data_IF_426328730493
#
_entry.id   IF_426328730493
#
_cell.length_a   1.000
_cell.length_b   1.000
_cell.length_c   1.000
_cell.angle_alpha   90.00
_cell.angle_beta   90.00
_cell.angle_gamma   90.00
#
_symmetry.space_group_name_H-M   'P 1'
#
loop_
_entity.id
_entity.type
_entity.pdbx_description
1 polymer ?
#
# COMPACT_ATOMS: atom_id res chain seq x y z
N UNK A 1 1.83 -29.92 -10.88
CA UNK A 1 1.21 -29.43 -9.77
C UNK A 1 1.68 -28.73 -8.56
N UNK A 2 2.09 -26.85 -8.30
CA UNK A 2 2.22 -25.96 -7.74
C UNK A 2 1.41 -26.15 -6.63
N UNK A 3 2.10 -25.67 -5.24
CA UNK A 3 1.57 -25.69 -4.09
C UNK A 3 1.57 -24.07 -3.75
N UNK A 4 0.53 -24.33 -2.85
CA UNK A 4 0.49 -22.61 -2.10
C UNK A 4 0.04 -22.86 -0.73
N UNK A 5 0.75 -21.98 0.07
CA UNK A 5 1.17 -22.24 1.60
C UNK A 5 -0.05 -20.49 2.04
N UNK A 6 -1.02 -21.30 2.52
CA UNK A 6 -2.34 -20.15 3.40
C UNK A 6 -2.33 -19.62 4.63
N UNK A 7 -2.45 -18.69 4.99
CA UNK A 7 -2.88 -18.37 6.25
C UNK A 7 -3.70 -17.33 5.90
N UNK A 8 -5.11 -18.26 6.32
CA UNK A 8 -6.31 -17.86 6.20
C UNK A 8 -7.24 -17.23 7.22
N UNK A 9 -7.60 -15.99 7.55
CA UNK A 9 -7.81 -15.25 8.42
C UNK A 9 -9.71 -15.26 8.51
N UNK A 10 -9.43 -15.68 10.26
CA UNK A 10 -10.89 -15.95 10.64
C UNK A 10 -11.59 -15.16 12.05
N UNK A 11 -12.06 -14.75 11.91
CA UNK A 11 -12.96 -13.89 12.71
C UNK A 11 -14.17 -13.92 13.22
N UNK A 12 -15.06 -13.93 14.63
CA UNK A 12 -16.12 -13.94 14.62
C UNK A 12 -16.97 -12.60 16.21
N UNK A 13 -17.34 -11.17 15.23
CA UNK A 13 -17.41 -10.21 16.15
C UNK A 13 -17.89 -10.71 17.59
N UNK A 14 -18.52 -11.72 17.62
CA UNK A 14 -19.50 -12.09 18.61
C UNK A 14 -18.68 -12.92 19.99
N UNK A 15 -18.24 -14.09 19.37
CA UNK A 15 -17.30 -14.83 19.78
C UNK A 15 -15.85 -14.76 20.05
N UNK A 16 -15.21 -13.66 19.46
CA UNK A 16 -13.96 -13.75 19.25
C UNK A 16 -12.92 -12.76 19.71
N UNK A 17 -12.10 -12.67 20.36
CA UNK A 17 -11.71 -11.55 21.21
C UNK A 17 -10.24 -10.68 20.30
N UNK A 18 -9.76 -11.51 19.35
CA UNK A 18 -8.86 -11.35 18.83
C UNK A 18 -9.23 -12.33 17.19
N UNK A 19 -8.62 -11.83 15.87
CA UNK A 19 -9.02 -12.44 14.89
C UNK A 19 -7.55 -13.55 14.58
N UNK A 20 -7.79 -14.74 14.58
CA UNK A 20 -6.51 -15.84 14.29
C UNK A 20 -6.45 -16.03 12.61
N UNK A 21 -5.32 -16.69 12.60
CA UNK A 21 -5.05 -17.84 11.45
C UNK A 21 -5.12 -19.18 11.53
N UNK A 22 -6.18 -19.46 10.22
CA UNK A 22 -5.60 -21.17 9.47
C UNK A 22 -5.22 -21.30 8.63
N UNK A 23 -4.02 -22.47 8.69
CA UNK A 23 -2.91 -22.83 8.01
C UNK A 23 -3.55 -23.80 6.89
N UNK A 24 -3.16 -23.85 5.61
CA UNK A 24 -3.54 -24.59 4.32
C UNK A 24 -2.77 -24.68 3.64
N UNK A 25 -2.15 -25.95 3.00
CA UNK A 25 -1.43 -25.88 1.89
C UNK A 25 -2.22 -27.01 1.05
N UNK A 26 -2.59 -26.22 0.01
CA UNK A 26 -3.60 -26.18 -1.44
C UNK A 26 -2.78 -26.61 -2.75
N UNK A 27 -3.06 -27.02 -3.74
CA UNK A 27 -2.40 -27.36 -5.05
C UNK A 27 -3.42 -26.61 -5.85
N UNK A 28 -2.32 -25.94 -6.89
CA UNK A 28 -3.01 -25.07 -7.99
C UNK A 28 -2.30 -24.49 -9.29
N UNK A 29 -3.00 -24.97 -10.40
CA UNK A 29 -2.88 -24.93 -11.80
C UNK A 29 -2.48 -23.28 -12.57
N UNK A 30 -2.16 -23.69 -13.63
CA UNK A 30 -2.53 -22.16 -14.25
C UNK A 30 -3.82 -21.36 -14.47
N UNK A 31 -5.16 -22.17 -14.02
CA UNK A 31 -6.85 -21.84 -14.34
C UNK A 31 -7.15 -21.49 -12.87
N UNK A 32 -6.60 -21.79 -11.87
CA UNK A 32 -6.88 -21.85 -10.49
C UNK A 32 -7.09 -20.52 -10.10
N UNK A 33 -8.42 -19.94 -9.87
CA UNK A 33 -8.52 -18.40 -9.36
C UNK A 33 -8.95 -18.54 -7.81
N UNK A 34 -8.35 -17.28 -7.57
CA UNK A 34 -8.94 -17.26 -5.61
C UNK A 34 -9.93 -17.38 -5.38
N UNK A 35 -11.35 -17.43 -6.15
CA UNK A 35 -12.36 -18.30 -5.39
C UNK A 35 -12.34 -19.35 -5.43
N UNK A 36 -11.78 -20.27 -6.54
CA UNK A 36 -11.63 -21.40 -6.47
C UNK A 36 -10.44 -21.86 -5.61
N UNK A 37 -9.75 -21.51 -4.62
CA UNK A 37 -8.89 -21.37 -3.32
C UNK A 37 -9.96 -21.25 -2.26
N UNK A 38 -10.52 -20.25 -2.08
CA UNK A 38 -11.60 -20.41 -0.97
C UNK A 38 -12.54 -21.27 -1.29
N UNK A 39 -13.03 -21.83 -2.19
CA UNK A 39 -14.12 -22.96 -2.15
C UNK A 39 -13.59 -23.94 -1.62
N UNK A 40 -12.20 -24.06 -2.10
CA UNK A 40 -11.28 -25.61 -1.77
C UNK A 40 -11.24 -25.36 -0.04
N UNK A 41 -10.77 -24.78 0.49
CA UNK A 41 -10.69 -24.34 2.00
C UNK A 41 -12.47 -24.66 2.76
N UNK A 42 -13.42 -23.70 1.90
CA UNK A 42 -14.89 -24.13 2.16
C UNK A 42 -15.31 -25.54 2.83
N UNK A 43 -14.72 -26.28 1.59
CA UNK A 43 -15.03 -27.59 1.40
C UNK A 43 -14.76 -28.44 2.90
N UNK A 44 -13.09 -28.00 2.96
CA UNK A 44 -12.80 -28.48 4.16
C UNK A 44 -13.43 -28.29 5.81
N UNK A 45 -13.72 -26.72 5.62
CA UNK A 45 -14.57 -25.85 6.97
C UNK A 45 -15.10 -24.84 6.23
N UNK A 46 -16.47 -25.06 6.36
CA UNK A 46 -17.11 -23.83 6.25
C UNK A 46 -16.96 -22.48 6.95
N UNK A 47 -16.82 -21.31 6.84
CA UNK A 47 -16.27 -19.89 7.33
C UNK A 47 -17.17 -19.13 6.38
N UNK A 48 -17.46 -17.80 7.12
CA UNK A 48 -18.07 -16.58 7.02
C UNK A 48 -17.94 -16.27 5.58
N UNK A 49 -18.89 -16.21 4.43
CA UNK A 49 -18.36 -15.61 3.17
C UNK A 49 -19.52 -15.55 2.22
N UNK A 50 -19.83 -14.25 1.85
CA UNK A 50 -20.82 -14.09 1.19
C UNK A 50 -20.75 -13.98 -0.77
N UNK A 51 -21.47 -15.50 -1.18
CA UNK A 51 -20.88 -15.77 -2.27
C UNK A 51 -22.19 -15.10 -3.18
N UNK A 52 -22.35 -14.51 -2.60
CA UNK A 52 -23.82 -13.73 -4.12
C UNK A 52 -23.29 -12.43 -4.34
N UNK A 53 -22.28 -11.73 -3.76
CA UNK A 53 -21.72 -11.15 -4.56
C UNK A 53 -20.11 -11.20 -4.99
N UNK A 54 -19.83 -9.77 -5.23
CA UNK A 54 -18.40 -9.61 -6.17
C UNK A 54 -17.51 -10.06 -4.70
N UNK A 55 -16.17 -11.08 -4.83
CA UNK A 55 -15.31 -10.85 -3.15
C UNK A 55 -14.53 -10.72 -3.98
N UNK A 56 -13.79 -9.51 -3.26
CA UNK A 56 -12.93 -8.82 -2.88
C UNK A 56 -11.53 -9.27 -1.73
N UNK A 57 -10.56 -8.94 -1.91
CA UNK A 57 -9.88 -9.74 -0.50
C UNK A 57 -8.52 -9.18 -0.98
N UNK A 58 -7.87 -9.14 0.82
CA UNK A 58 -6.37 -8.59 0.55
C UNK A 58 -5.62 -9.66 0.78
N UNK A 59 -4.25 -9.97 -0.39
CA UNK A 59 -3.64 -10.91 -0.38
C UNK A 59 -1.88 -11.04 0.08
N UNK A 60 -1.22 -11.34 0.82
CA UNK A 60 -0.41 -9.88 1.84
C UNK A 60 -0.61 -8.86 1.89
N UNK A 61 -0.27 -7.66 1.15
CA UNK A 61 -0.20 -6.26 1.07
C UNK A 61 -1.10 -5.83 -0.13
N UNK A 62 -1.47 -7.06 -1.12
CA UNK A 62 -2.48 -6.75 -2.68
C UNK A 62 -3.91 -6.86 -2.41
N UNK A 63 -4.29 -6.16 -2.88
CA UNK A 63 -6.12 -6.14 -2.86
C UNK A 63 -6.12 -6.42 -4.42
N UNK A 64 -7.20 -7.25 -4.60
CA UNK A 64 -7.73 -7.83 -5.95
C UNK A 64 -8.77 -8.89 -5.89
N UNK A 65 -9.51 -8.65 -6.74
CA UNK A 65 -10.60 -9.53 -6.76
C UNK A 65 -10.60 -11.12 -6.75
N UNK A 66 -11.33 -12.03 -6.35
CA UNK A 66 -11.41 -13.14 -6.40
C UNK A 66 -11.38 -13.91 -7.46
N UNK A 67 -11.48 -13.20 -8.68
CA UNK A 67 -11.76 -14.42 -9.82
C UNK A 67 -10.30 -14.02 -10.55
N UNK A 68 -9.24 -13.41 -10.01
CA UNK A 68 -7.76 -13.85 -10.17
C UNK A 68 -7.37 -14.81 -10.31
N UNK A 69 -6.44 -15.50 -11.10
CA UNK A 69 -5.85 -16.43 -11.45
C UNK A 69 -4.60 -16.42 -10.14
N UNK A 70 -4.32 -17.46 -9.62
CA UNK A 70 -3.31 -18.03 -8.64
C UNK A 70 -2.16 -17.97 -9.44
N UNK A 71 -1.85 -18.26 -10.38
CA UNK A 71 -0.48 -17.99 -11.52
C UNK A 71 -0.07 -17.17 -11.63
N UNK A 72 -1.04 -15.59 -11.56
CA UNK A 72 -0.65 -14.58 -11.71
C UNK A 72 -0.48 -13.44 -11.09
N UNK A 73 -1.21 -13.51 -9.38
CA UNK A 73 -0.76 -13.37 -8.49
C UNK A 73 0.45 -13.77 -7.74
N UNK A 74 0.77 -15.30 -8.17
CA UNK A 74 2.64 -16.17 -7.37
C UNK A 74 3.46 -15.30 -7.99
N UNK A 75 3.75 -14.87 -9.27
CA UNK A 75 4.43 -14.10 -9.86
C UNK A 75 4.49 -12.57 -8.92
N UNK A 76 3.77 -12.45 -8.44
CA UNK A 76 4.24 -11.00 -7.53
C UNK A 76 4.20 -10.99 -6.20
N UNK A 77 3.83 -11.82 -5.53
CA UNK A 77 3.73 -12.74 -3.91
C UNK A 77 4.22 -13.36 -3.53
N UNK A 78 4.91 -13.94 -4.71
CA UNK A 78 5.33 -15.75 -4.24
C UNK A 78 4.14 -16.33 -3.96
N UNK A 79 4.63 -17.84 -3.15
CA UNK A 79 3.66 -19.32 -3.18
C UNK A 79 3.32 -18.89 -1.09
N UNK A 80 3.30 -17.65 -0.64
CA UNK A 80 2.86 -17.73 1.07
C UNK A 80 2.10 -16.87 0.48
N UNK A 81 0.71 -17.24 1.04
CA UNK A 81 -0.21 -16.05 1.19
C UNK A 81 -1.13 -16.01 2.30
N UNK A 82 -0.99 -14.53 2.83
CA UNK A 82 -1.79 -14.14 4.16
C UNK A 82 -3.58 -13.78 3.13
N UNK A 83 -4.18 -14.19 3.13
CA UNK A 83 -5.84 -14.41 2.49
C UNK A 83 -6.84 -13.52 3.63
N UNK A 84 -6.89 -12.27 3.44
CA UNK A 84 -7.84 -11.44 4.30
C UNK A 84 -8.85 -10.80 3.90
N UNK A 85 -10.28 -10.49 4.39
CA UNK A 85 -10.96 -9.75 3.67
C UNK A 85 -10.46 -8.71 3.55
N UNK A 86 -11.41 -7.83 2.66
CA UNK A 86 -10.82 -6.74 2.40
C UNK A 86 -10.87 -5.89 3.02
N UNK A 87 -11.71 -5.76 4.20
CA UNK A 87 -11.15 -4.83 5.73
C UNK A 87 -11.08 -6.12 6.80
N UNK A 88 -10.71 -6.38 7.51
CA UNK A 88 -10.20 -6.89 8.76
C UNK A 88 -10.96 -6.07 9.91
N UNK A 89 -10.59 -4.43 9.76
CA UNK A 89 -11.16 -3.85 10.45
C UNK A 89 -12.61 -3.94 10.91
N UNK A 90 -13.32 -3.92 9.35
CA UNK A 90 -14.83 -4.11 9.37
C UNK A 90 -15.15 -5.51 9.32
N UNK A 91 -14.40 -6.67 9.39
CA UNK A 91 -14.84 -7.93 9.52
C UNK A 91 -15.97 -8.38 10.63
N UNK A 92 -17.18 -8.65 10.41
CA UNK A 92 -17.79 -9.22 11.12
C UNK A 92 -18.14 -10.28 11.27
N UNK A 93 -17.47 -11.34 10.11
CA UNK A 93 -17.67 -12.92 10.33
C UNK A 93 -16.69 -13.58 9.40
N UNK A 94 -15.43 -13.82 9.62
CA UNK A 94 -14.32 -14.16 8.36
C UNK A 94 -14.54 -13.10 7.44
N UNK A 95 -15.16 -13.55 5.91
CA UNK A 95 -15.02 -12.57 5.10
C UNK A 95 -15.95 -11.62 4.65
N UNK A 96 -17.34 -11.50 5.54
CA UNK A 96 -18.68 -11.06 5.78
C UNK A 96 -18.22 -9.42 6.65
N UNK A 97 -17.98 -8.50 6.11
CA UNK A 97 -18.03 -7.03 6.69
C UNK A 97 -19.14 -6.08 6.82
N UNK A 98 -18.50 -5.18 7.37
CA UNK A 98 -19.72 -4.14 6.84
C UNK A 98 -19.55 -2.85 6.62
N UNK A 99 -20.15 -2.46 5.30
CA UNK A 99 -19.50 -1.45 4.43
C UNK A 99 -20.55 -0.39 4.59
N UNK A 100 -21.06 -0.25 5.46
CA UNK A 100 -21.57 1.08 5.79
C UNK A 100 -20.45 2.45 5.19
N UNK A 101 -19.86 2.58 5.86
CA UNK A 101 -18.72 3.72 5.69
C UNK A 101 -18.61 4.22 4.38
N UNK A 102 -17.79 3.33 3.10
CA UNK A 102 -17.87 2.93 2.03
C UNK A 102 -19.32 3.66 1.37
N UNK A 103 -20.61 3.18 1.87
CA UNK A 103 -21.39 3.38 1.20
C UNK A 103 -21.85 5.19 1.74
N UNK A 104 -21.37 5.54 3.11
CA UNK A 104 -21.40 7.42 3.46
C UNK A 104 -21.07 7.87 2.80
N UNK A 105 -19.61 7.61 1.76
CA UNK A 105 -18.75 8.39 1.22
C UNK A 105 -19.31 8.70 -0.41
N UNK A 106 -20.02 7.59 -0.53
CA UNK A 106 -20.48 7.25 -2.10
C UNK A 106 -21.54 8.40 -1.81
N UNK A 107 -22.31 9.03 -0.88
CA UNK A 107 -23.70 9.49 -0.41
C UNK A 107 -23.34 11.27 -0.45
N UNK A 108 -21.92 11.69 -0.43
CA UNK A 108 -21.75 12.65 -0.28
C UNK A 108 -22.04 13.39 -1.42
N UNK A 109 -22.27 12.36 -2.79
CA UNK A 109 -22.19 12.72 -3.98
C UNK A 109 -24.13 12.80 -4.45
N UNK A 110 -25.19 11.99 -3.92
CA UNK A 110 -26.00 11.85 -3.82
C UNK A 110 -26.93 13.10 -4.78
N UNK A 111 -26.96 14.20 -4.39
CA UNK A 111 -27.37 15.32 -5.33
C UNK A 111 -26.85 15.41 -6.86
N UNK A 112 -26.06 14.68 -7.04
CA UNK A 112 -24.97 14.67 -8.62
C UNK A 112 -25.25 13.60 -9.47
N UNK A 113 -26.00 12.48 -8.96
CA UNK A 113 -25.84 10.74 -9.02
C UNK A 113 -27.03 10.41 -9.48
N UNK A 114 -27.44 10.05 -10.39
CA UNK A 114 -28.62 8.91 -10.70
C UNK A 114 -28.79 7.69 -10.29
N UNK A 115 -29.82 6.83 -10.05
CA UNK A 115 -30.14 5.89 -9.48
C UNK A 115 -28.99 4.68 -10.24
N UNK A 116 -28.35 4.63 -11.31
CA UNK A 116 -27.83 3.96 -12.27
C UNK A 116 -26.39 4.19 -11.89
N UNK A 117 -25.63 4.97 -11.85
CA UNK A 117 -24.49 5.83 -11.38
C UNK A 117 -23.97 5.23 -9.94
N UNK A 118 -24.96 5.26 -8.87
CA UNK A 118 -24.87 4.64 -7.66
C UNK A 118 -24.58 3.81 -7.63
N UNK A 119 -25.23 3.05 -8.31
CA UNK A 119 -25.09 1.07 -8.36
C UNK A 119 -24.05 1.02 -9.06
N UNK A 120 -23.55 1.46 -9.68
CA UNK A 120 -22.52 1.38 -10.40
C UNK A 120 -21.27 1.56 -9.38
N UNK A 121 -21.17 2.42 -8.52
CA UNK A 121 -20.16 2.87 -7.86
C UNK A 121 -20.00 2.11 -6.64
N UNK A 122 -21.36 1.23 -6.10
CA UNK A 122 -21.38 0.32 -4.85
C UNK A 122 -21.14 -0.71 -5.46
N UNK A 123 -20.74 -1.15 -6.94
CA UNK A 123 -20.29 -2.37 -7.12
C UNK A 123 -19.21 -2.66 -7.71
N UNK A 124 -18.22 -1.59 -7.86
CA UNK A 124 -17.22 -1.41 -8.79
C UNK A 124 -16.30 -0.50 -8.03
N UNK A 125 -16.85 0.29 -7.26
CA UNK A 125 -15.45 0.96 -6.61
C UNK A 125 -14.84 0.76 -4.91
N UNK A 126 -15.71 -0.16 -4.30
CA UNK A 126 -14.83 -0.76 -3.22
C UNK A 126 -13.53 -1.13 -2.34
N UNK A 127 -12.93 -1.49 -3.89
CA UNK A 127 -11.40 -1.81 -3.74
C UNK A 127 -10.64 -0.52 -3.60
N UNK A 128 -11.62 0.35 -4.46
CA UNK A 128 -10.65 1.66 -4.57
C UNK A 128 -10.95 2.24 -2.82
N UNK A 129 -11.83 2.51 -1.86
CA UNK A 129 -11.71 2.46 -0.91
C UNK A 129 -11.07 1.89 0.44
N UNK A 130 -10.99 0.61 -0.14
CA UNK A 130 -10.68 -0.38 1.58
C UNK A 130 -8.83 -0.59 1.10
N UNK A 131 -8.27 -0.29 -0.20
CA UNK A 131 -7.39 -0.44 -0.97
C UNK A 131 -6.14 0.71 -0.36
N UNK A 132 -7.17 2.08 0.31
CA UNK A 132 -6.41 3.30 0.38
C UNK A 132 -5.83 2.69 1.97
N UNK A 133 -4.25 3.78 2.05
CA UNK A 133 -3.90 3.48 3.50
C UNK A 133 -4.33 4.65 4.40
N UNK A 134 -4.74 5.93 3.80
CA UNK A 134 -5.28 6.53 4.62
C UNK A 134 -6.38 6.75 4.91
N UNK A 135 -7.56 5.77 5.21
CA UNK A 135 -8.68 5.50 5.58
C UNK A 135 -8.34 4.74 7.28
N UNK A 136 -6.89 3.98 7.33
CA UNK A 136 -5.91 3.43 8.28
C UNK A 136 -5.57 4.49 9.47
N UNK A 137 -5.13 5.88 8.57
CA UNK A 137 -4.44 6.63 9.49
C UNK A 137 -5.31 8.09 9.71
N UNK A 138 -6.55 8.10 9.01
CA UNK A 138 -7.47 9.01 8.93
C UNK A 138 -8.86 8.25 8.66
N UNK A 139 -9.39 8.24 9.98
CA UNK A 139 -11.17 7.49 9.37
C UNK A 139 -11.85 8.41 8.37
N UNK A 140 -11.49 9.65 8.66
CA UNK A 140 -12.92 10.75 8.13
C UNK A 140 -12.64 11.05 6.78
N UNK A 141 -11.07 10.65 6.02
CA UNK A 141 -10.97 10.70 4.65
C UNK A 141 -12.34 10.35 3.80
N UNK A 142 -12.62 10.94 2.62
CA UNK A 142 -13.55 10.54 1.94
C UNK A 142 -13.26 9.36 0.91
N UNK A 143 -12.06 8.28 1.11
CA UNK A 143 -11.38 7.55 0.42
C UNK A 143 -11.19 8.12 -1.39
N UNK A 144 -10.20 7.16 -2.05
CA UNK A 144 -9.90 7.51 -3.57
C UNK A 144 -11.31 7.27 -4.23
N UNK A 145 -11.86 6.63 -4.36
CA UNK A 145 -13.12 6.14 -4.85
C UNK A 145 -14.02 7.24 -4.79
N UNK A 146 -14.16 8.10 -4.06
CA UNK A 146 -15.19 9.74 -3.86
C UNK A 146 -14.48 10.23 -4.62
N UNK A 147 -12.60 10.24 -5.45
CA UNK A 147 -12.06 11.09 -5.80
C UNK A 147 -12.28 10.60 -7.65
N UNK A 148 -12.44 9.37 -7.72
CA UNK A 148 -12.95 9.36 -8.68
C UNK A 148 -14.63 9.27 -9.51
N UNK A 149 -15.29 9.15 -8.45
CA UNK A 149 -16.84 9.89 -8.43
C UNK A 149 -16.82 11.15 -9.06
N UNK A 150 -16.11 12.20 -8.08
CA UNK A 150 -15.66 13.64 -8.20
C UNK A 150 -15.54 13.77 -9.53
N UNK A 151 -14.32 13.47 -10.31
CA UNK A 151 -13.51 13.15 -11.57
C UNK A 151 -14.45 13.08 -12.45
N UNK A 152 -15.78 11.95 -12.56
CA UNK A 152 -16.57 11.57 -13.49
C UNK A 152 -17.47 12.91 -13.23
N UNK A 153 -18.07 13.04 -12.25
CA UNK A 153 -18.80 14.04 -12.56
C UNK A 153 -18.53 15.32 -13.45
N UNK A 154 -17.46 16.15 -12.72
CA UNK A 154 -16.45 17.02 -12.86
C UNK A 154 -17.00 17.02 -14.81
N UNK A 155 -16.15 15.84 -15.24
CA UNK A 155 -16.40 15.48 -16.89
C UNK A 155 -17.09 15.41 -17.71
N UNK A 156 -18.38 14.97 -17.14
CA UNK A 156 -19.75 14.52 -17.33
C UNK A 156 -20.53 15.69 -17.59
N UNK A 157 -20.13 16.86 -16.26
CA UNK A 157 -21.34 18.07 -16.54
C UNK A 157 -20.21 18.95 -15.65
N UNK A 158 -19.57 20.22 -16.40
CA UNK A 158 -18.44 20.45 -16.06
C UNK A 158 -19.02 21.71 -15.46
N UNK A 159 -20.11 22.33 -15.12
CA UNK A 159 -20.76 23.10 -14.57
C UNK A 159 -20.60 22.71 -13.21
N UNK A 160 -20.80 21.47 -12.78
CA UNK A 160 -20.83 20.98 -11.22
C UNK A 160 -19.32 21.51 -10.41
N UNK A 161 -18.08 21.62 -11.41
CA UNK A 161 -17.16 21.90 -10.67
C UNK A 161 -16.75 22.50 -9.58
N UNK A 162 -17.61 23.87 -9.18
CA UNK A 162 -16.84 24.10 -8.20
C UNK A 162 -17.55 23.66 -7.02
N UNK A 163 -18.80 23.02 -7.13
CA UNK A 163 -19.48 22.38 -6.04
C UNK A 163 -18.59 21.30 -5.41
N UNK A 164 -18.33 20.28 -6.49
CA UNK A 164 -17.63 19.29 -6.71
C UNK A 164 -16.71 19.06 -5.71
N UNK A 165 -15.43 20.27 -6.59
CA UNK A 165 -14.30 20.85 -5.88
C UNK A 165 -14.65 21.07 -4.39
N UNK A 166 -15.64 21.70 -3.53
CA UNK A 166 -15.85 22.31 -2.29
C UNK A 166 -16.10 21.20 -1.35
N UNK A 167 -16.47 19.59 -2.07
CA UNK A 167 -16.36 18.35 -1.59
C UNK A 167 -15.12 17.70 -1.29
N UNK A 168 -14.44 17.67 -2.01
CA UNK A 168 -13.43 16.61 -2.01
C UNK A 168 -12.27 17.76 -1.60
N UNK A 169 -12.46 19.00 -1.33
CA UNK A 169 -10.75 19.79 -1.19
C UNK A 169 -10.82 20.13 0.92
N UNK A 170 -12.17 19.96 1.28
CA UNK A 170 -12.12 19.65 3.11
C UNK A 170 -11.04 19.60 3.38
N UNK A 171 -10.34 20.64 4.18
CA UNK A 171 -9.30 19.90 4.59
C UNK A 171 -9.01 19.09 5.69
N UNK A 172 -9.90 18.52 6.08
CA UNK A 172 -9.67 17.72 7.15
C UNK A 172 -9.68 15.96 6.85
N UNK A 173 -10.76 16.26 6.11
CA UNK A 173 -11.61 14.69 4.86
C UNK A 173 -10.46 14.98 3.33
N UNK A 174 -10.52 15.74 3.03
CA UNK A 174 -10.52 15.73 1.63
C UNK A 174 -9.34 14.82 0.40
N UNK A 175 -9.00 15.13 -0.71
CA UNK A 175 -7.75 15.17 -1.47
C UNK A 175 -6.35 15.65 -1.13
N UNK A 176 -6.55 16.29 0.32
CA UNK A 176 -5.30 16.17 0.60
C UNK A 176 -4.53 14.93 1.28
N UNK A 177 -5.38 13.67 1.80
CA UNK A 177 -5.14 12.75 2.20
C UNK A 177 -5.29 11.40 1.15
N UNK A 178 -4.75 11.48 0.07
CA UNK A 178 -5.12 10.73 -1.26
C UNK A 178 -3.37 10.00 -0.81
N UNK A 179 -3.49 9.21 -1.66
CA UNK A 179 -1.83 8.13 -1.61
C UNK A 179 -2.52 7.21 -2.49
N UNK A 180 -1.35 6.75 -3.89
CA UNK A 180 -1.59 6.45 -4.59
C UNK A 180 -1.80 4.50 -4.52
N UNK A 181 -2.45 4.40 -5.20
CA UNK A 181 -2.88 2.47 -5.04
C UNK A 181 -2.41 1.97 -6.24
N UNK A 182 -1.41 2.34 -6.73
CA UNK A 182 -0.52 1.54 -7.99
C UNK A 182 -0.27 0.25 -6.89
N UNK A 183 0.50 0.41 -6.22
CA UNK A 183 1.26 -0.70 -5.24
C UNK A 183 0.33 -1.50 -4.35
N UNK A 184 -1.23 -1.39 -4.58
CA UNK A 184 -1.49 -1.92 -3.05
C UNK A 184 -3.18 -2.60 -4.08
N UNK A 185 -3.18 -2.03 -5.52
CA UNK A 185 -4.01 -3.07 -6.10
C UNK A 185 -3.59 -3.59 -7.72
N UNK A 186 -3.95 -5.16 -7.40
CA UNK A 186 -4.03 -6.13 -8.83
C UNK A 186 -4.17 -5.33 -9.80
N UNK A 187 -3.33 -5.27 -10.54
CA UNK A 187 -3.96 -4.50 -12.05
C UNK A 187 -4.14 -2.98 -12.28
N UNK A 188 -3.87 -2.18 -11.26
CA UNK A 188 -4.27 -0.64 -11.25
C UNK A 188 -3.74 -0.09 -12.44
N UNK A 189 -4.70 0.57 -13.17
CA UNK A 189 -4.10 1.58 -14.60
C UNK A 189 -3.72 2.69 -13.78
N UNK A 190 -2.43 3.10 -14.51
CA UNK A 190 -2.28 4.95 -14.17
C UNK A 190 -2.89 5.34 -14.83
N UNK A 191 -4.31 5.25 -15.54
CA UNK A 191 -5.05 6.40 -15.83
C UNK A 191 -5.67 6.48 -14.45
N UNK A 192 -6.34 6.01 -13.80
CA UNK A 192 -6.81 5.87 -12.50
C UNK A 192 -5.92 7.47 -11.79
N UNK A 193 -4.44 7.16 -11.62
CA UNK A 193 -3.89 8.39 -11.08
C UNK A 193 -3.52 9.76 -11.93
N UNK A 194 -4.13 9.60 -13.17
CA UNK A 194 -4.69 10.89 -13.80
C UNK A 194 -5.67 11.39 -13.88
N UNK A 195 -6.41 10.48 -13.43
CA UNK A 195 -7.54 11.65 -13.00
C UNK A 195 -7.62 11.89 -11.88
N UNK A 196 -6.61 11.87 -10.90
CA UNK A 196 -6.37 12.10 -9.36
C UNK A 196 -5.49 13.44 -9.65
N UNK A 197 -4.56 13.69 -10.38
CA UNK A 197 -3.62 14.26 -10.64
C UNK A 197 -4.50 15.72 -11.77
N UNK A 198 -5.63 15.39 -12.09
CA UNK A 198 -6.45 16.50 -13.28
C UNK A 198 -7.35 17.05 -11.53
N UNK A 199 -7.67 16.70 -10.67
CA UNK A 199 -8.43 16.79 -9.40
C UNK A 199 -7.08 17.95 -8.93
N UNK A 200 -6.16 17.74 -8.94
CA UNK A 200 -5.57 18.36 -8.37
C UNK A 200 -4.94 19.87 -9.06
N UNK A 201 -4.83 19.65 -10.49
CA UNK A 201 -4.68 20.92 -11.22
C UNK A 201 -5.90 21.66 -10.81
N UNK A 202 -7.06 21.25 -11.09
CA UNK A 202 -8.14 22.35 -11.26
C UNK A 202 -8.85 22.59 -10.03
N UNK A 203 -8.17 21.65 -8.56
CA UNK A 203 -8.07 22.47 -7.78
C UNK A 203 -7.19 23.82 -7.40
N UNK A 204 -6.29 23.70 -8.16
CA UNK A 204 -5.22 24.76 -7.72
C UNK A 204 -4.18 23.68 -6.59
N UNK A 205 -4.08 22.94 -6.37
CA UNK A 205 -3.09 22.17 -5.36
C UNK A 205 -1.93 21.37 -5.93
N UNK A 206 -1.03 21.21 -5.17
CA UNK A 206 0.70 20.73 -5.58
C UNK A 206 0.14 19.28 -5.81
N UNK A 207 0.46 18.70 -7.02
CA UNK A 207 1.03 17.35 -7.11
C UNK A 207 2.07 17.50 -8.25
N UNK A 208 3.23 16.51 -7.17
CA UNK A 208 4.61 15.97 -7.58
C UNK A 208 4.44 14.55 -7.95
N UNK A 209 4.50 13.55 -8.85
CA UNK A 209 4.12 12.36 -9.04
C UNK A 209 6.22 11.80 -8.49
N UNK A 210 5.71 10.82 -7.94
CA UNK A 210 7.33 10.41 -7.68
C UNK A 210 8.15 9.79 -8.54
N UNK A 211 9.00 9.31 -8.08
CA UNK A 211 10.14 8.99 -9.46
C UNK A 211 10.74 7.60 -8.98
N UNK A 212 10.36 6.42 -9.12
CA UNK A 212 10.88 5.69 -8.87
C UNK A 212 12.42 4.75 -9.91
N UNK A 213 13.52 4.60 -9.19
CA UNK A 213 14.61 3.93 -9.87
C UNK A 213 14.44 2.78 -9.98
N UNK A 214 14.58 2.50 -11.23
CA UNK A 214 15.01 0.79 -11.52
C UNK A 214 16.68 0.69 -10.86
N UNK A 215 16.78 -0.24 -10.55
CA UNK A 215 18.26 -0.80 -10.32
C UNK A 215 18.94 -1.84 -11.73
N UNK A 216 20.17 -1.59 -11.92
CA UNK A 216 20.64 -2.40 -13.12
C UNK A 216 21.27 -3.37 -12.29
N UNK A 217 21.63 -4.59 -13.06
CA UNK A 217 22.54 -5.78 -12.39
C UNK A 217 23.77 -4.87 -12.46
N UNK A 218 24.51 -5.72 -10.95
CA UNK A 218 25.88 -5.46 -10.72
C UNK A 218 26.61 -6.58 -10.34
N UNK A 219 27.89 -5.87 -10.56
CA UNK A 219 28.88 -7.16 -9.75
C UNK A 219 28.99 -6.53 -8.58
N UNK A 220 28.35 -7.29 -7.50
CA UNK A 220 28.86 -7.49 -6.20
C UNK A 220 30.00 -7.60 -5.60
N UNK A 221 31.13 -6.87 -5.14
CA UNK A 221 32.20 -7.31 -4.06
C UNK A 221 32.14 -6.68 -2.95
N UNK A 222 31.46 -5.58 -2.48
CA UNK A 222 31.36 -6.12 -0.85
C UNK A 222 29.99 -6.78 -0.60
N UNK A 223 30.07 -7.29 0.54
CA UNK A 223 28.59 -7.83 0.95
C UNK A 223 28.18 -7.19 2.24
N UNK A 224 26.54 -7.25 2.37
CA UNK A 224 26.12 -7.01 3.64
C UNK A 224 25.60 -7.92 4.58
N UNK A 225 26.61 -9.22 4.65
CA UNK A 225 26.63 -10.44 5.56
C UNK A 225 25.92 -10.19 6.77
N UNK A 226 25.25 -10.82 7.36
CA UNK A 226 24.79 -10.80 8.96
C UNK A 226 23.39 -8.99 9.15
N UNK A 227 23.18 -8.54 8.11
CA UNK A 227 22.54 -7.06 7.91
C UNK A 227 21.04 -7.73 7.66
N UNK A 228 19.74 -7.59 8.12
CA UNK A 228 18.06 -7.73 7.94
C UNK A 228 18.28 -6.05 7.39
N UNK A 229 17.51 -6.06 5.95
CA UNK A 229 17.61 -5.35 5.21
C UNK A 229 16.06 -4.62 4.76
N UNK A 230 15.26 -3.68 5.41
CA UNK A 230 14.03 -3.81 4.56
C UNK A 230 14.04 -2.51 3.16
N UNK A 231 13.06 -2.49 2.50
CA UNK A 231 13.20 -1.42 1.63
C UNK A 231 12.07 -1.03 1.25
N UNK A 232 11.51 0.48 0.98
CA UNK A 232 10.36 1.17 0.81
C UNK A 232 10.22 1.03 -0.92
N UNK A 233 8.75 0.83 -1.15
CA UNK A 233 8.54 0.29 -2.54
C UNK A 233 8.93 -0.28 -3.40
N UNK A 234 9.55 -1.65 -2.92
CA UNK A 234 10.39 -2.70 -3.26
C UNK A 234 10.23 -3.61 -4.57
N UNK A 235 11.26 -3.12 -5.68
CA UNK A 235 10.61 -4.10 -6.92
C UNK A 235 11.23 -5.56 -6.77
N UNK A 236 10.81 -6.30 -7.71
CA UNK A 236 11.72 -7.61 -7.77
C UNK A 236 13.18 -7.91 -7.62
N UNK A 237 13.93 -6.73 -8.31
CA UNK A 237 14.93 -6.50 -8.46
C UNK A 237 15.71 -5.72 -7.35
N UNK A 238 14.78 -5.07 -6.90
CA UNK A 238 15.34 -4.83 -5.32
C UNK A 238 15.63 -5.22 -4.41
N UNK A 239 14.78 -6.60 -4.23
CA UNK A 239 14.57 -7.50 -3.22
C UNK A 239 15.52 -8.74 -3.60
N UNK A 240 15.58 -8.67 -4.79
CA UNK A 240 16.84 -9.96 -5.41
C UNK A 240 18.21 -9.46 -4.83
N UNK A 241 18.33 -7.98 -5.22
CA UNK A 241 19.93 -7.54 -4.92
C UNK A 241 20.51 -7.12 -3.54
N UNK A 242 19.06 -7.44 -2.43
CA UNK A 242 19.25 -7.39 -1.57
C UNK A 242 19.89 -8.82 -0.95
N UNK A 243 19.10 -9.60 -1.66
CA UNK A 243 19.10 -10.86 -1.23
C UNK A 243 20.72 -11.13 -1.67
N UNK A 244 20.76 -11.05 -2.92
CA UNK A 244 22.70 -11.38 -3.26
C UNK A 244 23.53 -10.49 -2.70
N UNK A 245 23.44 -9.19 -2.11
CA UNK A 245 24.40 -9.30 -1.12
C UNK A 245 25.01 -9.65 0.01
N UNK A 246 23.70 -10.69 0.49
CA UNK A 246 24.48 -11.39 2.05
C UNK A 246 23.42 -11.40 2.78
N UNK A 247 22.80 -9.87 2.81
CA UNK A 247 21.54 -9.37 3.58
C UNK A 247 20.48 -10.57 3.85
N UNK A 248 19.58 -10.27 4.67
CA UNK A 248 18.24 -10.78 5.26
C UNK A 248 17.68 -10.25 4.56
N UNK A 249 16.53 -10.26 3.45
CA UNK A 249 15.54 -9.27 3.02
C UNK A 249 14.23 -9.26 4.32
N UNK A 250 13.67 -8.37 5.07
CA UNK A 250 12.88 -8.34 5.77
C UNK A 250 11.75 -7.75 4.83
N UNK A 251 10.52 -8.30 4.55
CA UNK A 251 9.20 -8.00 3.87
C UNK A 251 8.20 -7.56 5.05
N UNK A 252 7.84 -6.61 4.85
CA UNK A 252 6.94 -5.59 6.06
C UNK A 252 5.56 -4.68 4.91
N UNK A 253 4.41 -5.11 5.68
CA UNK A 253 3.46 -4.95 4.30
C UNK A 253 3.62 -3.23 4.49
N UNK A 254 3.70 -2.45 5.35
CA UNK A 254 3.88 -0.96 5.03
C UNK A 254 4.82 -0.89 3.97
N UNK A 255 5.48 -1.34 3.72
CA UNK A 255 6.69 -1.23 2.58
C UNK A 255 5.87 -0.63 1.23
N UNK A 256 4.61 -0.73 1.21
CA UNK A 256 3.98 -0.72 -0.52
C UNK A 256 2.92 0.27 0.13
N UNK A 257 2.80 1.25 0.95
CA UNK A 257 1.78 1.94 1.67
C UNK A 257 2.76 3.80 0.88
N UNK A 258 2.19 4.37 0.06
CA UNK A 258 2.44 5.48 -0.63
C UNK A 258 2.42 6.83 0.88
N UNK A 259 3.27 7.25 0.86
CA UNK A 259 3.28 8.34 1.78
C UNK A 259 2.86 9.74 1.66
N UNK A 260 2.13 10.05 0.63
CA UNK A 260 1.24 11.12 0.21
C UNK A 260 2.19 11.55 0.00
N UNK A 261 3.12 11.63 -0.88
CA UNK A 261 4.25 12.27 -1.59
C UNK A 261 3.69 13.76 -2.41
N UNK A 262 2.32 13.19 -3.05
CA UNK A 262 2.24 13.89 -4.05
C UNK A 262 1.73 15.63 -3.62
N UNK A 263 1.14 15.60 -2.14
CA UNK A 263 0.74 16.53 -1.48
C UNK A 263 1.44 16.57 0.17
N UNK A 264 2.73 16.53 -0.15
CA UNK A 264 3.57 17.01 0.80
C UNK A 264 3.37 18.34 1.93
N UNK A 265 3.25 19.30 0.29
CA UNK A 265 3.17 20.78 1.20
C UNK A 265 1.62 20.93 1.97
N UNK A 266 0.62 20.67 0.92
CA UNK A 266 -0.54 20.38 1.42
C UNK A 266 -0.73 19.91 3.03
N UNK A 267 -0.39 18.43 3.01
CA UNK A 267 -0.56 18.05 4.30
C UNK A 267 0.70 17.63 4.72
N UNK A 268 1.94 18.03 5.32
CA UNK A 268 2.99 17.70 5.81
C UNK A 268 2.98 16.56 6.56
N UNK A 269 1.75 16.69 7.77
CA UNK A 269 1.99 15.84 9.12
C UNK A 269 1.43 14.28 8.67
N UNK A 270 0.23 14.67 7.66
CA UNK A 270 -0.22 13.11 7.08
C UNK A 270 0.77 12.27 6.67
N UNK A 271 1.92 12.50 6.38
CA UNK A 271 2.67 12.32 5.76
C UNK A 271 3.86 11.71 6.09
N UNK A 272 4.41 12.31 7.05
CA UNK A 272 5.44 12.26 8.51
C UNK A 272 4.73 10.72 8.77
N UNK A 273 3.48 10.86 9.27
CA UNK A 273 2.69 9.77 10.01
C UNK A 273 2.56 8.65 8.98
N UNK A 274 2.55 8.85 7.80
CA UNK A 274 2.97 7.49 6.70
C UNK A 274 4.23 6.78 6.77
N UNK A 275 5.25 7.70 6.89
CA UNK A 275 6.55 7.86 6.77
C UNK A 275 7.03 6.57 7.68
N UNK A 276 6.74 7.68 9.46
CA UNK A 276 6.66 7.20 10.50
C UNK A 276 6.15 5.38 10.73
N UNK A 277 4.78 4.98 10.37
CA UNK A 277 4.67 3.65 10.54
C UNK A 277 5.28 2.86 9.25
N UNK A 278 5.79 3.15 8.39
CA UNK A 278 6.83 2.30 7.75
C UNK A 278 8.45 1.74 8.35
N UNK A 279 8.63 3.18 8.60
CA UNK A 279 9.87 2.94 9.22
C UNK A 279 9.57 2.40 11.06
N UNK A 280 8.84 2.59 11.30
CA UNK A 280 8.34 1.69 12.88
C UNK A 280 8.44 0.25 12.86
N UNK A 281 7.30 -0.10 11.41
CA UNK A 281 7.13 -1.43 11.24
C UNK A 281 8.65 -2.01 10.54
N UNK A 282 9.81 -1.03 9.98
CA UNK A 282 10.88 -1.81 9.47
C UNK A 282 11.87 -1.80 10.66
N UNK A 283 11.60 -1.46 11.84
CA UNK A 283 11.97 -1.44 13.30
C UNK A 283 11.71 -2.37 13.96
N UNK A 284 10.58 -2.42 14.05
CA UNK A 284 9.54 -3.69 15.31
C UNK A 284 9.77 -5.19 14.63
N UNK A 285 10.19 -4.73 12.94
CA UNK A 285 10.67 -6.60 12.12
C UNK A 285 12.51 -6.56 12.32
N UNK A 286 13.07 -5.93 13.23
CA UNK A 286 14.65 -5.67 13.54
C UNK A 286 15.01 -5.59 11.94
N UNK A 287 14.83 -5.06 11.30
CA UNK A 287 15.69 -4.22 10.31
C UNK A 287 16.88 -2.91 11.17
N UNK A 288 18.16 -3.54 10.12
CA UNK A 288 18.99 -2.61 10.81
C UNK A 288 19.49 -1.76 9.56
N UNK A 289 18.79 -1.23 8.42
CA UNK A 289 18.67 0.00 7.81
C UNK A 289 17.46 -0.37 6.65
N UNK A 290 17.38 0.94 6.16
CA UNK A 290 15.85 0.54 4.86
C UNK A 290 16.71 1.37 3.37
N UNK A 291 16.25 0.87 3.01
CA UNK A 291 16.52 0.96 1.67
C UNK A 291 15.34 2.25 0.70
N UNK A 292 16.10 3.29 0.46
CA UNK A 292 14.80 4.26 -0.10
C UNK A 292 15.47 4.34 -1.90
N UNK A 293 14.26 4.99 -2.54
CA UNK A 293 14.81 5.58 -3.83
C UNK A 293 14.97 7.29 -3.71
N UNK A 294 16.14 7.32 -4.38
CA UNK A 294 17.12 9.19 -3.75
C UNK A 294 16.14 10.34 -3.76
N UNK A 295 14.97 10.12 -4.28
CA UNK A 295 13.53 11.02 -4.08
C UNK A 295 13.35 10.95 -2.50
N UNK A 296 13.42 10.20 -2.37
CA UNK A 296 12.72 9.72 -0.97
C UNK A 296 13.87 9.83 0.39
N UNK A 297 15.03 9.80 0.53
CA UNK A 297 15.89 10.75 1.36
C UNK A 297 16.08 11.80 2.27
N UNK A 298 15.28 12.57 1.52
CA UNK A 298 15.11 14.09 2.43
C UNK A 298 13.88 13.80 2.90
N UNK A 299 12.88 12.74 3.22
CA UNK A 299 12.20 12.53 3.88
C UNK A 299 12.51 11.83 4.96
N UNK A 300 13.07 9.97 4.68
CA UNK A 300 13.06 9.40 5.70
C UNK A 300 14.37 9.31 6.41
N UNK A 301 15.40 10.22 5.68
CA UNK A 301 16.54 10.21 6.70
C UNK A 301 16.41 11.89 7.03
N UNK A 302 16.33 12.82 6.29
CA UNK A 302 16.02 14.57 6.65
C UNK A 302 15.07 14.85 7.07
N UNK A 303 14.26 14.25 8.07
CA UNK A 303 12.76 14.58 8.47
C UNK A 303 12.45 13.48 9.40
N UNK A 304 13.51 12.71 9.92
CA UNK A 304 13.15 11.72 11.51
C UNK A 304 12.99 12.16 12.25
N UNK A 305 13.60 13.73 12.29
CA UNK A 305 12.66 13.78 13.82
C UNK A 305 11.70 14.80 13.61
N UNK A 306 10.86 14.74 12.46
CA UNK A 306 9.81 15.54 12.33
C UNK A 306 8.51 13.85 12.53
N UNK A 307 9.13 13.32 11.79
CA UNK A 307 8.60 11.61 11.93
C UNK A 307 8.03 11.56 13.12
N UNK A 308 9.33 11.23 13.83
CA UNK A 308 9.12 10.76 15.30
C UNK A 308 7.78 11.10 15.83
N UNK A 309 8.06 12.96 15.69
CA UNK A 309 7.57 13.83 16.58
C UNK A 309 6.04 13.21 16.10
N UNK A 310 5.80 12.87 15.02
CA UNK A 310 4.28 12.66 14.41
C UNK A 310 3.63 11.38 14.66
N UNK A 311 5.13 10.44 15.29
CA UNK A 311 4.46 8.88 16.04
C UNK A 311 4.26 8.74 17.08
N UNK A 312 4.89 9.74 17.59
CA UNK A 312 5.15 9.59 19.23
C UNK A 312 6.29 8.58 19.75
N UNK A 313 7.16 7.85 18.55
CA UNK A 313 7.90 7.22 19.14
C UNK A 313 9.64 7.43 18.46
N UNK A 314 11.08 6.92 19.41
CA UNK A 314 11.70 7.07 18.45
C UNK A 314 12.16 6.52 17.60
N UNK A 315 12.61 6.67 16.12
CA UNK A 315 12.99 5.63 15.32
C UNK A 315 14.59 5.03 14.95
N UNK A 316 15.15 6.71 14.71
CA UNK A 316 16.79 6.72 14.65
C UNK A 316 17.24 5.62 13.03
N UNK A 317 16.56 5.17 12.48
CA UNK A 317 16.72 4.01 11.58
C UNK A 317 17.87 5.17 10.25
N UNK A 318 18.97 3.91 10.32
CA UNK A 318 19.55 3.91 8.98
C UNK A 318 19.11 3.97 7.65
N UNK A 319 19.05 4.89 6.94
CA UNK A 319 18.60 4.95 5.57
C UNK A 319 19.84 5.07 4.45
N UNK A 320 19.40 3.84 3.63
CA UNK A 320 20.16 4.12 2.36
C UNK A 320 19.86 4.23 0.95
N UNK A 321 20.39 5.32 0.24
CA UNK A 321 19.07 5.33 -1.10
C UNK A 321 19.53 4.10 -2.17
N UNK A 322 19.09 3.62 -2.78
CA UNK A 322 19.47 3.02 -3.82
C UNK A 322 20.84 2.91 -4.94
N UNK A 323 20.66 4.35 -4.89
CA UNK A 323 22.21 4.56 -5.45
C UNK A 323 23.41 4.42 -4.17
N UNK A 324 23.25 5.03 -3.44
CA UNK A 324 24.30 4.56 -2.50
C UNK A 324 24.34 2.88 -2.19
N UNK A 325 23.47 2.14 -1.68
CA UNK A 325 23.50 1.15 -1.85
C UNK A 325 24.26 0.15 -3.06
N UNK A 326 23.70 0.46 -4.25
CA UNK A 326 24.57 0.16 -5.43
C UNK A 326 26.01 0.25 -5.28
N UNK A 327 26.59 1.78 -5.09
CA UNK A 327 27.87 2.23 -5.21
C UNK A 327 28.66 0.90 -3.68
N UNK A 328 28.14 1.08 -3.26
CA UNK A 328 28.47 0.33 -1.58
C UNK A 328 28.68 -1.13 -2.26
N UNK A 329 27.67 -2.04 -2.58
CA UNK A 329 27.74 -3.09 -3.41
C UNK A 329 29.24 -3.16 -4.18
N UNK A 330 29.25 -2.02 -5.48
CA UNK A 330 30.00 -2.04 -6.32
C UNK A 330 31.75 -1.84 -5.65
N UNK A 331 31.70 -2.28 -3.98
CA UNK A 331 33.05 -1.64 -2.99
C UNK A 331 33.60 -0.28 -3.37
N UNK A 332 32.83 0.73 -3.42
CA UNK A 332 33.02 1.93 -2.75
C UNK A 332 33.20 1.82 -1.24
N UNK A 333 34.06 2.51 -0.48
CA UNK A 333 33.80 2.84 0.47
C UNK A 333 34.23 3.95 1.39
N UNK A 334 34.30 5.53 0.47
CA UNK A 334 34.67 6.62 0.70
C UNK A 334 33.07 7.29 1.20
N UNK A 335 32.70 7.14 2.54
CA UNK A 335 31.79 8.02 2.98
C UNK A 335 31.52 9.35 2.43
N UNK A 336 31.88 9.96 1.96
CA UNK A 336 31.98 11.86 2.03
C UNK A 336 31.84 10.91 -0.22
N UNK A 337 32.52 10.64 -0.78
CA UNK A 337 32.23 10.18 -2.14
C UNK A 337 30.36 9.51 -2.47
N UNK A 338 30.05 8.50 -1.56
CA UNK A 338 28.79 8.03 -1.58
C UNK A 338 27.67 9.22 -0.20
N UNK A 339 28.42 10.18 -0.02
CA UNK A 339 26.98 11.44 0.40
C UNK A 339 26.49 10.52 1.96
N UNK A 340 27.36 9.95 2.87
CA UNK A 340 26.77 9.11 3.97
C UNK A 340 27.03 10.45 4.89
N UNK A 341 28.02 11.64 4.87
CA UNK A 341 28.69 12.40 5.44
C UNK A 341 27.40 13.34 5.75
N UNK A 342 26.17 13.68 5.05
CA UNK A 342 25.36 14.29 4.76
C UNK A 342 24.09 13.70 5.54
N UNK A 343 23.98 12.74 6.15
CA UNK A 343 23.32 11.78 6.48
C UNK A 343 22.37 12.17 8.13
N UNK A 344 21.34 12.57 7.93
CA UNK A 344 20.73 13.02 9.65
C UNK A 344 20.85 12.17 10.28
N UNK A 345 20.85 10.76 10.39
CA UNK A 345 20.72 9.49 10.95
C UNK A 345 22.46 8.77 10.23
N UNK A 346 23.36 8.82 11.38
CA UNK A 346 24.48 8.04 10.70
C UNK A 346 24.19 6.38 10.32
N UNK A 347 25.15 6.29 9.35
CA UNK A 347 24.64 5.05 8.93
C UNK A 347 26.19 4.35 8.81
N UNK A 348 26.51 3.16 9.88
CA UNK A 348 27.83 2.55 10.08
C UNK A 348 27.43 1.39 9.32
N UNK A 349 28.46 1.23 8.61
CA UNK A 349 28.35 0.04 7.31
C UNK A 349 29.98 -0.64 7.79
N UNK A 350 30.94 0.05 8.04
CA UNK A 350 32.53 -0.33 7.92
C UNK A 350 33.04 -0.36 9.53
#
# INVERSE_FOLDING_TARGET
MNKLFIELFHFDKNTDYLPYYKKYTLKYDEQTSVNKILDMIEQKEPFGIDKSKTINVKINHLYTNANVKVSELVKILGVDWKIEPISTYRATKDFIYDNSDFLDRISLFDKYLNYSQKQNYKDNYEMFYYASNSINVNRDYIGDHSLYIAYNIIKENPSLKDEILSIITKLDSGISYHTSLENRIFGFSTSNEEKIEFLFKIANLEYKKPTYLNISDIQIIQKFDTFNISAYMPTAQTKTLIQQSGAKYININTAYNDIAICNLKGNKKFSLKLAGEFLLDAMDNNADLVIVDDEFLAIFDGMQCEIENSVGRDIRMPILTKTEFTKILAGNKDAKALGLDKHKVVVSLF
#
